data_IF_423821639900
#
_entry.id   IF_423821639900
#
_cell.length_a   1.000
_cell.length_b   1.000
_cell.length_c   1.000
_cell.angle_alpha   90.00
_cell.angle_beta   90.00
_cell.angle_gamma   90.00
#
_symmetry.space_group_name_H-M   'P 1'
#
loop_
_entity.id
_entity.type
_entity.pdbx_description
1 polymer ?
#
# COMPACT_ATOMS: atom_id res chain seq x y z
N UNK A 1 -77.30 16.14 5.41
CA UNK A 1 -76.11 16.10 4.65
C UNK A 1 -75.40 15.36 5.65
N UNK A 2 -74.19 14.58 5.25
CA UNK A 2 -73.21 14.37 6.31
C UNK A 2 -71.86 14.23 5.77
N UNK A 3 -71.24 15.50 6.75
CA UNK A 3 -69.68 15.75 6.25
C UNK A 3 -68.83 14.82 6.42
N UNK A 4 -68.28 14.00 5.49
CA UNK A 4 -67.49 12.98 5.04
C UNK A 4 -66.23 13.93 5.69
N UNK A 5 -64.99 14.06 7.12
CA UNK A 5 -64.09 14.53 7.46
C UNK A 5 -62.60 13.73 6.33
N UNK A 6 -61.79 14.37 5.89
CA UNK A 6 -60.72 13.49 4.92
C UNK A 6 -59.95 12.94 6.37
N UNK A 7 -59.68 11.73 6.11
CA UNK A 7 -58.67 11.32 6.84
C UNK A 7 -57.26 11.75 6.90
N UNK A 8 -56.46 12.34 7.95
CA UNK A 8 -55.34 12.81 8.27
C UNK A 8 -54.24 11.90 7.80
N UNK A 9 -54.15 12.29 6.17
CA UNK A 9 -52.63 12.00 5.74
C UNK A 9 -51.56 11.42 6.35
N UNK A 10 -51.37 10.57 6.46
CA UNK A 10 -49.97 10.18 6.81
C UNK A 10 -48.50 10.14 6.10
N UNK A 11 -48.54 11.04 5.02
CA UNK A 11 -47.46 11.33 4.24
C UNK A 11 -46.50 12.32 4.70
N UNK A 12 -47.03 13.35 6.06
CA UNK A 12 -45.83 14.42 6.90
C UNK A 12 -45.14 13.72 7.02
N UNK A 13 -45.71 12.43 7.96
CA UNK A 13 -45.12 11.54 9.19
C UNK A 13 -44.09 11.15 8.55
N UNK A 14 -44.42 10.76 7.66
CA UNK A 14 -43.81 9.06 6.50
C UNK A 14 -42.61 10.43 5.90
N UNK A 15 -42.15 10.98 5.49
CA UNK A 15 -41.09 12.22 5.10
C UNK A 15 -40.87 13.03 5.90
N UNK A 16 -41.10 12.75 7.44
CA UNK A 16 -39.92 13.37 8.86
C UNK A 16 -39.59 12.07 8.74
N UNK A 17 -39.74 11.24 8.53
CA UNK A 17 -38.97 9.90 9.25
C UNK A 17 -38.15 9.56 8.49
N UNK A 18 -38.17 9.73 6.94
CA UNK A 18 -37.29 9.55 5.65
C UNK A 18 -36.17 10.70 5.75
N UNK A 19 -36.63 11.69 6.34
CA UNK A 19 -35.22 12.83 6.62
C UNK A 19 -34.69 12.69 7.68
N UNK A 20 -35.28 12.31 8.66
CA UNK A 20 -34.39 11.96 9.78
C UNK A 20 -33.39 10.70 9.52
N UNK A 21 -33.81 9.56 9.18
CA UNK A 21 -33.39 8.23 8.19
C UNK A 21 -31.88 8.55 7.44
N UNK A 22 -32.12 9.50 6.13
CA UNK A 22 -31.23 10.03 5.25
C UNK A 22 -30.26 11.02 5.76
N UNK A 23 -30.72 11.97 6.98
CA UNK A 23 -29.26 12.69 7.70
C UNK A 23 -28.48 11.63 8.71
N UNK A 24 -29.26 11.05 9.35
CA UNK A 24 -28.48 10.25 10.02
C UNK A 24 -27.47 8.47 9.33
N UNK A 25 -28.12 8.13 8.30
CA UNK A 25 -27.32 7.08 7.55
C UNK A 25 -26.21 8.06 6.56
N UNK A 26 -26.84 9.50 6.57
CA UNK A 26 -26.30 10.13 5.14
C UNK A 26 -24.57 10.60 6.19
N UNK A 27 -25.21 11.26 7.62
CA UNK A 27 -23.70 11.20 8.55
C UNK A 27 -23.12 10.25 8.79
N UNK A 28 -23.57 8.81 9.01
CA UNK A 28 -22.73 7.51 9.25
C UNK A 28 -21.97 7.54 8.26
N UNK A 29 -22.36 7.11 6.76
CA UNK A 29 -21.99 7.14 5.79
C UNK A 29 -21.03 7.92 5.39
N UNK A 30 -21.16 9.04 5.25
CA UNK A 30 -20.38 10.04 4.85
C UNK A 30 -19.35 10.40 5.39
N UNK A 31 -18.82 9.33 7.19
CA UNK A 31 -17.75 9.84 8.13
C UNK A 31 -17.19 8.21 7.66
N UNK A 32 -17.88 7.35 7.09
CA UNK A 32 -16.86 6.06 6.60
C UNK A 32 -16.31 6.38 5.20
N UNK A 33 -16.76 7.28 4.36
CA UNK A 33 -16.51 7.25 2.98
C UNK A 33 -15.48 8.59 3.20
N UNK A 34 -15.19 9.55 4.49
CA UNK A 34 -14.23 10.99 4.59
C UNK A 34 -12.82 9.70 4.91
N UNK A 35 -13.32 8.80 5.69
CA UNK A 35 -12.07 8.00 6.33
C UNK A 35 -11.29 7.38 4.85
N UNK A 36 -12.09 6.50 4.20
CA UNK A 36 -11.37 5.85 2.90
C UNK A 36 -11.18 6.88 2.11
N UNK A 37 -11.43 7.91 1.71
CA UNK A 37 -11.40 9.09 1.26
C UNK A 37 -9.71 9.14 1.61
N UNK A 38 -9.73 9.69 2.65
CA UNK A 38 -8.45 10.07 3.61
C UNK A 38 -7.26 9.25 3.24
N UNK A 39 -7.19 7.86 3.79
CA UNK A 39 -6.54 6.71 4.04
C UNK A 39 -5.88 6.50 2.20
N UNK A 40 -6.71 6.56 0.74
CA UNK A 40 -6.27 6.13 -0.06
C UNK A 40 -5.55 7.61 -0.83
N UNK A 41 -5.70 8.86 -0.03
CA UNK A 41 -5.07 10.00 -0.47
C UNK A 41 -3.81 10.14 0.42
N UNK A 42 -3.43 9.68 1.47
CA UNK A 42 -2.13 9.08 1.80
C UNK A 42 -1.27 8.08 1.59
N UNK A 43 -2.58 7.07 0.97
CA UNK A 43 -1.46 5.77 -0.12
C UNK A 43 -1.21 6.25 -1.56
N UNK A 44 -1.46 7.23 -1.85
CA UNK A 44 -0.69 8.08 -2.81
C UNK A 44 0.90 7.86 -2.73
N UNK A 45 1.46 8.56 -1.69
CA UNK A 45 2.55 8.70 -1.50
C UNK A 45 3.19 7.78 -0.84
N UNK A 46 2.67 5.93 -1.02
CA UNK A 46 3.48 5.11 -0.04
C UNK A 46 4.44 4.75 -0.31
N UNK A 47 4.93 5.25 -1.45
CA UNK A 47 6.81 4.97 -2.12
C UNK A 47 7.66 6.08 -1.75
N UNK A 48 7.09 7.59 -1.39
CA UNK A 48 7.69 8.21 -0.82
C UNK A 48 7.68 8.65 0.60
N UNK A 49 6.94 8.02 1.25
CA UNK A 49 6.93 7.70 2.74
C UNK A 49 7.83 6.80 3.06
N UNK A 50 8.17 5.50 2.53
CA UNK A 50 8.47 4.74 2.45
C UNK A 50 10.30 5.33 2.54
N UNK A 51 10.56 5.78 1.18
CA UNK A 51 12.14 6.10 1.33
C UNK A 51 12.57 7.21 1.92
N UNK A 52 11.56 8.30 2.37
CA UNK A 52 11.80 8.76 3.01
C UNK A 52 12.41 8.19 4.73
N UNK A 53 11.24 7.38 5.14
CA UNK A 53 11.49 6.30 6.58
C UNK A 53 12.60 5.42 6.57
N UNK A 54 13.09 5.13 5.26
CA UNK A 54 14.61 3.94 5.63
C UNK A 54 15.22 4.81 4.45
N UNK A 55 15.71 6.15 4.86
CA UNK A 55 17.23 6.63 3.77
C UNK A 55 18.20 5.98 3.90
N UNK A 56 18.55 4.75 4.29
CA UNK A 56 19.75 3.40 4.26
C UNK A 56 19.40 3.32 3.54
N UNK A 57 18.32 2.56 2.77
CA UNK A 57 18.26 1.54 1.88
C UNK A 57 17.94 2.41 0.44
N UNK A 58 17.57 3.41 0.43
CA UNK A 58 16.68 4.32 -1.01
C UNK A 58 17.87 5.67 -1.27
N UNK A 59 18.54 6.02 0.02
CA UNK A 59 19.93 7.12 -0.31
C UNK A 59 21.34 6.36 -0.50
N UNK A 60 21.57 6.91 -2.04
CA UNK A 60 23.40 6.20 -1.86
C UNK A 60 24.01 7.93 -1.95
N UNK A 61 24.97 8.01 -1.21
CA UNK A 61 26.23 8.77 -1.35
C UNK A 61 26.89 8.62 -2.46
N UNK A 62 27.07 9.08 -3.43
CA UNK A 62 27.79 9.47 -4.74
C UNK A 62 28.68 10.68 -4.58
N UNK A 63 30.33 10.59 -5.09
CA UNK A 63 31.13 11.74 -5.62
C UNK A 63 30.71 11.67 -7.07
N UNK A 64 30.64 13.25 -6.89
CA UNK A 64 30.70 13.95 -8.43
C UNK A 64 32.11 13.41 -9.08
N UNK A 65 31.63 12.58 -9.77
CA UNK A 65 32.71 12.54 -11.42
C UNK A 65 32.73 10.85 -11.31
N UNK A 66 31.99 10.72 -10.38
CA UNK A 66 32.39 8.50 -10.42
C UNK A 66 31.15 8.11 -11.24
N UNK A 67 31.50 7.27 -11.96
CA UNK A 67 30.86 6.41 -12.95
C UNK A 67 30.11 5.20 -12.15
N UNK A 68 28.74 4.78 -12.69
CA UNK A 68 27.98 3.82 -11.93
C UNK A 68 28.39 2.40 -12.50
N UNK A 69 28.66 1.63 -11.54
CA UNK A 69 28.94 0.34 -12.38
C UNK A 69 28.53 -0.40 -13.46
N UNK A 70 29.10 -1.66 -13.79
CA UNK A 70 27.72 -2.00 -15.13
C UNK A 70 26.80 -2.77 -14.33
N UNK A 71 25.62 -2.78 -14.17
CA UNK A 71 24.50 -3.28 -13.80
C UNK A 71 24.84 -5.10 -13.76
N UNK A 72 25.09 -5.41 -15.24
CA UNK A 72 25.56 -7.04 -14.97
C UNK A 72 26.45 -7.39 -14.34
N UNK A 73 27.79 -6.58 -13.54
CA UNK A 73 29.00 -6.97 -12.72
C UNK A 73 27.92 -7.31 -11.25
N UNK A 74 27.24 -6.24 -11.32
CA UNK A 74 26.53 -5.88 -9.87
C UNK A 74 25.18 -7.24 -9.52
N UNK A 75 24.84 -7.41 -11.25
CA UNK A 75 23.64 -9.07 -10.93
C UNK A 75 24.55 -10.02 -10.12
N UNK A 76 25.78 -10.57 -11.64
CA UNK A 76 26.72 -11.55 -10.52
C UNK A 76 27.02 -11.63 -9.29
N UNK A 77 27.24 -9.98 -8.75
CA UNK A 77 27.42 -10.06 -7.07
C UNK A 77 26.01 -10.63 -6.23
N UNK A 78 25.30 -9.70 -7.01
CA UNK A 78 23.87 -10.07 -6.29
C UNK A 78 23.16 -11.96 -6.23
N UNK A 79 23.41 -12.25 -7.44
CA UNK A 79 23.22 -13.94 -7.22
C UNK A 79 24.31 -14.83 -6.79
N UNK A 80 25.60 -13.91 -6.45
CA UNK A 80 26.47 -14.91 -5.56
C UNK A 80 25.92 -14.80 -4.23
N UNK A 81 25.68 -13.53 -3.82
CA UNK A 81 25.27 -13.62 -2.53
C UNK A 81 23.85 -13.71 -2.15
N UNK A 82 22.88 -13.97 -3.03
CA UNK A 82 21.98 -14.26 -2.58
C UNK A 82 21.14 -15.57 -2.55
N UNK A 83 22.06 -16.13 -3.38
CA UNK A 83 21.94 -17.75 -4.03
C UNK A 83 20.25 -17.83 -5.03
N UNK A 84 20.39 -17.12 -5.48
CA UNK A 84 18.86 -16.87 -6.22
C UNK A 84 18.98 -16.67 -7.40
N UNK A 85 18.23 -16.33 -8.72
CA UNK A 85 18.41 -16.15 -10.47
C UNK A 85 18.06 -14.70 -9.85
N UNK A 86 18.73 -13.56 -10.69
CA UNK A 86 17.71 -12.05 -10.62
C UNK A 86 17.47 -12.44 -11.78
N UNK A 87 15.24 -11.84 -11.69
CA UNK A 87 14.78 -11.50 -12.36
C UNK A 87 14.92 -10.42 -12.82
N UNK A 88 14.56 -9.73 -12.63
CA UNK A 88 14.77 -8.03 -12.58
C UNK A 88 15.45 -7.49 -12.26
N UNK A 89 16.23 -6.26 -13.37
CA UNK A 89 16.49 -5.41 -12.97
C UNK A 89 16.07 -3.88 -12.75
N UNK A 90 15.95 -2.90 -11.46
CA UNK A 90 15.30 -1.67 -12.09
C UNK A 90 16.80 -0.59 -11.96
N UNK A 91 16.92 0.35 -12.65
CA UNK A 91 17.98 1.15 -13.01
C UNK A 91 17.32 2.78 -12.72
N UNK A 92 17.39 3.27 -11.55
CA UNK A 92 16.74 4.18 -11.51
C UNK A 92 17.92 5.76 -12.66
N UNK A 93 17.26 6.46 -12.96
CA UNK A 93 17.77 7.38 -13.75
C UNK A 93 18.26 8.53 -12.74
N UNK A 94 17.99 8.82 -11.38
CA UNK A 94 18.64 9.95 -10.50
C UNK A 94 19.92 9.23 -10.00
N UNK A 95 20.94 9.53 -9.62
CA UNK A 95 22.24 9.29 -9.20
C UNK A 95 22.27 8.82 -7.59
N UNK A 96 21.68 9.49 -6.69
CA UNK A 96 21.21 9.40 -5.63
C UNK A 96 20.42 8.07 -4.85
N UNK A 97 20.30 7.12 -5.93
CA UNK A 97 19.00 5.97 -6.14
C UNK A 97 20.05 4.70 -5.81
N UNK A 98 19.88 3.55 -5.26
CA UNK A 98 20.37 2.80 -5.71
C UNK A 98 19.76 2.00 -6.74
N UNK A 99 20.11 0.65 -7.15
CA UNK A 99 20.12 -0.27 -8.08
C UNK A 99 19.05 -1.23 -7.18
N UNK A 100 17.99 -1.70 -8.22
CA UNK A 100 17.35 -2.45 -7.10
C UNK A 100 17.28 -3.84 -7.99
N UNK A 101 17.79 -4.95 -7.57
CA UNK A 101 17.98 -6.33 -8.00
C UNK A 101 16.68 -7.29 -7.15
N UNK A 102 15.20 -7.64 -8.35
CA UNK A 102 14.36 -8.87 -7.74
C UNK A 102 15.00 -10.34 -7.99
N UNK A 103 15.36 -10.53 -7.00
CA UNK A 103 15.87 -12.34 -6.84
C UNK A 103 14.52 -13.21 -6.89
N UNK A 104 14.57 -14.09 -7.77
CA UNK A 104 13.80 -15.46 -7.00
C UNK A 104 14.95 -16.57 -6.75
N UNK A 105 14.62 -16.77 -5.41
CA UNK A 105 15.10 -18.54 -4.88
C UNK A 105 14.59 -19.22 -5.12
N UNK A 106 14.99 -20.50 -5.37
CA UNK A 106 14.16 -22.01 -5.54
C UNK A 106 13.46 -22.11 -4.19
N UNK A 107 12.42 -22.29 -4.60
CA UNK A 107 11.88 -22.27 -2.97
C UNK A 107 10.41 -21.14 -2.44
N UNK A 108 11.03 -19.95 -2.88
CA UNK A 108 10.72 -18.78 -2.35
C UNK A 108 9.10 -18.61 -3.51
N UNK A 109 8.32 -18.99 -2.84
CA UNK A 109 6.74 -18.85 -3.50
C UNK A 109 6.34 -17.68 -3.40
N UNK A 110 6.87 -16.04 -3.19
CA UNK A 110 6.22 -14.77 -3.57
C UNK A 110 6.67 -14.75 -4.81
N UNK A 111 5.51 -14.40 -4.97
CA UNK A 111 5.31 -13.72 -6.61
C UNK A 111 6.09 -12.81 -7.19
N UNK A 112 6.64 -12.34 -6.26
CA UNK A 112 7.52 -11.22 -6.86
C UNK A 112 9.28 -11.24 -6.76
N UNK A 113 9.88 -12.42 -5.40
CA UNK A 113 10.59 -12.54 -5.45
C UNK A 113 11.39 -11.91 -4.14
N UNK A 114 12.70 -11.46 -3.65
CA UNK A 114 13.22 -10.39 -2.66
C UNK A 114 14.21 -10.11 -3.42
N UNK A 115 13.56 -8.42 -3.46
CA UNK A 115 14.44 -7.16 -3.96
C UNK A 115 15.41 -6.57 -2.96
N UNK A 116 16.78 -6.74 -3.51
CA UNK A 116 17.68 -6.62 -2.80
C UNK A 116 18.71 -5.21 -3.51
N UNK A 117 18.86 -4.01 -2.39
CA UNK A 117 19.14 -2.47 -3.00
C UNK A 117 20.31 -3.09 -2.99
N UNK A 118 20.84 -2.36 -3.59
CA UNK A 118 22.72 -2.48 -3.90
C UNK A 118 23.15 -1.15 -4.70
N UNK A 119 24.29 -0.53 -3.78
CA UNK A 119 25.00 0.88 -4.25
C UNK A 119 25.80 0.33 -5.85
N UNK A 120 25.08 1.37 -6.51
CA UNK A 120 25.80 1.29 -8.22
C UNK A 120 27.24 1.66 -8.27
N UNK A 121 27.66 2.62 -7.19
CA UNK A 121 28.90 2.90 -7.49
C UNK A 121 30.12 2.04 -6.18
N UNK A 122 29.41 1.59 -5.20
CA UNK A 122 30.49 0.55 -4.19
C UNK A 122 29.99 -1.14 -4.45
N UNK A 123 28.90 -1.33 -4.49
CA UNK A 123 29.09 -2.63 -5.21
C UNK A 123 28.43 -3.10 -4.10
N UNK A 124 28.10 -2.11 -2.90
CA UNK A 124 27.83 -3.21 -1.72
C UNK A 124 25.88 -2.94 -1.39
N UNK A 125 25.59 -4.38 -1.29
CA UNK A 125 24.29 -4.53 -0.81
C UNK A 125 23.78 -3.59 0.44
N UNK A 126 22.99 -2.73 0.38
CA UNK A 126 22.58 -1.82 1.34
C UNK A 126 21.54 -2.47 2.42
N UNK A 127 20.49 -3.70 1.58
CA UNK A 127 19.48 -4.09 2.38
C UNK A 127 18.72 -5.03 1.03
N UNK A 128 17.35 -5.40 1.53
CA UNK A 128 16.80 -6.33 1.19
C UNK A 128 15.23 -5.55 1.22
N UNK A 129 14.02 -6.16 0.39
CA UNK A 129 12.71 -5.66 0.66
C UNK A 129 12.11 -6.84 1.67
N UNK A 130 12.95 -7.54 2.47
CA UNK A 130 12.37 -8.19 3.71
C UNK A 130 12.19 -7.81 5.00
N UNK A 131 13.01 -6.41 4.76
CA UNK A 131 13.58 -5.63 5.45
C UNK A 131 11.92 -5.04 6.38
N UNK A 132 11.54 -5.08 7.58
CA UNK A 132 10.59 -4.71 8.53
C UNK A 132 10.53 -3.55 8.40
N UNK A 133 10.05 -2.48 7.83
CA UNK A 133 9.68 -1.66 7.89
C UNK A 133 8.80 -0.94 8.25
N UNK A 134 8.72 -0.05 9.79
CA UNK A 134 7.19 0.50 10.28
C UNK A 134 6.55 0.74 9.35
N UNK A 135 7.29 2.19 8.65
CA UNK A 135 6.31 2.70 7.85
C UNK A 135 5.54 1.75 6.31
N UNK A 136 6.22 0.76 6.02
CA UNK A 136 5.70 -0.33 5.10
C UNK A 136 4.68 -0.81 5.72
N UNK A 137 4.91 -1.54 6.89
CA UNK A 137 3.68 -1.94 7.74
C UNK A 137 2.32 -1.28 7.62
N UNK A 138 2.56 0.18 8.04
CA UNK A 138 1.95 0.77 8.39
C UNK A 138 1.25 1.26 7.01
N UNK A 139 1.60 1.46 5.85
CA UNK A 139 1.12 1.43 4.71
C UNK A 139 0.50 0.54 3.84
N UNK A 140 0.55 -0.61 4.65
CA UNK A 140 0.00 -2.13 4.24
C UNK A 140 -1.33 -2.09 4.74
N UNK A 141 -1.46 -1.16 6.06
CA UNK A 141 -2.84 -1.14 7.46
C UNK A 141 -3.69 0.01 5.95
N UNK A 142 -2.73 1.40 5.75
CA UNK A 142 -3.54 2.39 4.94
C UNK A 142 -4.47 1.72 3.79
N UNK A 143 -3.59 1.08 3.15
CA UNK A 143 -4.24 -0.36 2.10
C UNK A 143 -5.45 -1.05 2.44
N UNK A 144 -5.26 -1.40 3.62
CA UNK A 144 -6.11 -2.61 3.64
C UNK A 144 -7.49 -1.76 4.18
N UNK A 145 -7.18 -0.47 4.77
CA UNK A 145 -8.20 0.25 5.40
C UNK A 145 -9.08 0.80 4.47
N UNK A 146 -8.02 1.50 3.43
CA UNK A 146 -9.03 1.81 2.00
C UNK A 146 -9.72 0.90 1.20
N UNK A 147 -9.21 0.05 1.25
CA UNK A 147 -9.94 -0.90 0.20
C UNK A 147 -10.84 -2.33 0.98
N UNK A 148 -10.52 -2.34 1.97
CA UNK A 148 -11.72 -3.75 2.95
C UNK A 148 -12.13 -2.91 3.88
N UNK A 149 -11.82 -1.91 4.23
CA UNK A 149 -12.07 -1.06 6.11
C UNK A 149 -11.52 -2.03 6.90
N UNK A 150 -10.37 -2.53 6.96
CA UNK A 150 -9.43 -3.54 7.55
C UNK A 150 -10.38 -4.64 8.11
N UNK A 151 -11.09 -5.13 7.18
CA UNK A 151 -12.49 -6.19 7.40
C UNK A 151 -11.23 -8.02 7.01
N UNK A 152 -10.07 -7.57 6.14
CA UNK A 152 -9.28 -8.40 5.86
C UNK A 152 -8.59 -8.71 6.66
N UNK A 153 -7.91 -8.14 7.58
CA UNK A 153 -7.37 -8.83 8.57
C UNK A 153 -8.61 -9.40 10.23
N UNK A 154 -9.26 -9.60 9.83
CA UNK A 154 -10.24 -9.98 10.85
C UNK A 154 -10.40 -11.31 10.73
N UNK A 155 -9.71 -11.86 11.34
CA UNK A 155 -9.49 -13.35 11.64
C UNK A 155 -10.40 -14.54 11.44
N UNK A 156 -11.48 -13.75 12.09
CA UNK A 156 -13.12 -14.32 12.24
C UNK A 156 -14.09 -13.85 11.22
N UNK A 157 -14.08 -15.09 9.94
CA UNK A 157 -15.40 -14.63 9.22
C UNK A 157 -16.56 -14.76 10.24
N UNK A 158 -17.17 -13.67 10.36
CA UNK A 158 -18.46 -13.71 11.16
C UNK A 158 -19.54 -14.07 10.28
N UNK A 159 -19.26 -14.39 8.98
CA UNK A 159 -20.15 -15.91 8.07
C UNK A 159 -19.45 -16.40 7.18
N UNK A 160 -19.23 -17.65 7.90
CA UNK A 160 -19.06 -19.25 7.13
C UNK A 160 -19.59 -19.18 5.98
N UNK A 161 -19.11 -18.81 4.74
CA UNK A 161 -19.50 -18.92 3.78
C UNK A 161 -19.03 -20.35 3.42
N UNK A 162 -20.27 -21.65 4.01
CA UNK A 162 -19.82 -23.09 3.45
C UNK A 162 -20.07 -22.87 1.90
N UNK A 163 -18.96 -22.66 1.00
CA UNK A 163 -19.25 -23.11 -0.53
C UNK A 163 -18.08 -24.52 -0.48
#
# INVERSE_FOLDING_TARGET
MKQNKPGKSRWPAIRSIFNKLHLWMGLASGLIVFVVCLSGTIYVFNQELIEWSAPHLYKVNYEKGVSRMSPDVLKSAVEQASGGTVTRVSIPAKPDKPFQYSVKVEGDNSRGGVSYMVNPYTGKILGNSKEELPMRTFMGYMFSLHRWLLLDEIEKPLIEGKT
#
